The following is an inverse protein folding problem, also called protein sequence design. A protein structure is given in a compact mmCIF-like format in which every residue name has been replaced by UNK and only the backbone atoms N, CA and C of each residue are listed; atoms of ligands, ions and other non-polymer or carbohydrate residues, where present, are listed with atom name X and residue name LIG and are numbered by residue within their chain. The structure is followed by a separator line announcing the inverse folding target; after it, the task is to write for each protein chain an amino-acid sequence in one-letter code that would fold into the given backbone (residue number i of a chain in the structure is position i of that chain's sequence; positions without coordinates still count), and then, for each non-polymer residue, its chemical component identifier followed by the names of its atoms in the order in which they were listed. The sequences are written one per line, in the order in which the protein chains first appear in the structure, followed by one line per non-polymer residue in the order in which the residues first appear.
data_IF_538960936092
#
_entry.id   IF_538960936092
#
_cell.length_a   1.000
_cell.length_b   1.000
_cell.length_c   1.000
_cell.angle_alpha   90.00
_cell.angle_beta   90.00
_cell.angle_gamma   90.00
#
_symmetry.space_group_name_H-M   'P 1'
#
loop_
_entity.id
_entity.type
_entity.pdbx_description
1 polymer ?
#
# COMPACT_ATOMS: atom_id res chain seq x y z
N UNK A 1 -26.26 10.51 -17.11
CA UNK A 1 -26.78 10.35 -15.62
C UNK A 1 -24.83 9.37 -14.67
N UNK A 2 -24.57 8.73 -15.36
CA UNK A 2 -23.46 8.16 -14.71
C UNK A 2 -22.05 9.09 -14.51
N UNK A 3 -22.44 10.63 -15.27
CA UNK A 3 -21.29 11.56 -14.73
C UNK A 3 -21.61 12.30 -13.28
N UNK A 4 -22.89 12.10 -12.95
CA UNK A 4 -23.16 13.39 -11.98
C UNK A 4 -22.84 12.28 -10.58
N UNK A 5 -23.30 11.01 -10.49
CA UNK A 5 -22.41 10.52 -9.38
C UNK A 5 -21.02 10.70 -8.82
N UNK A 6 -20.09 10.21 -10.02
CA UNK A 6 -19.09 10.73 -10.50
C UNK A 6 -18.68 12.04 -9.70
N UNK A 7 -19.40 12.77 -10.11
CA UNK A 7 -18.89 14.45 -9.89
C UNK A 7 -19.38 14.69 -8.14
N UNK A 8 -20.29 14.00 -7.98
CA UNK A 8 -20.78 13.94 -6.94
C UNK A 8 -19.83 13.28 -5.40
N UNK A 9 -19.72 11.78 -5.55
CA UNK A 9 -18.40 11.66 -5.14
C UNK A 9 -17.27 11.97 -4.63
N UNK A 10 -16.33 12.59 -5.77
CA UNK A 10 -15.76 13.13 -5.71
C UNK A 10 -15.30 14.73 -4.68
N UNK A 11 -16.65 15.52 -5.43
CA UNK A 11 -16.76 16.45 -4.49
C UNK A 11 -16.60 16.56 -3.05
N UNK A 12 -17.86 15.59 -2.56
CA UNK A 12 -18.36 14.97 -1.44
C UNK A 12 -16.39 14.31 -0.46
N UNK A 13 -16.00 13.91 -1.58
CA UNK A 13 -14.46 12.94 -1.01
C UNK A 13 -13.50 14.62 -0.46
N UNK A 14 -13.87 15.72 -1.68
CA UNK A 14 -13.06 17.29 -1.25
C UNK A 14 -13.83 17.77 0.09
N UNK A 15 -14.78 17.48 0.14
CA UNK A 15 -15.54 18.24 1.68
C UNK A 15 -14.97 17.33 2.91
N UNK A 16 -14.42 16.34 2.81
CA UNK A 16 -14.59 15.31 4.11
C UNK A 16 -13.61 16.44 5.10
N UNK A 17 -12.35 16.64 4.63
CA UNK A 17 -11.24 17.45 5.74
C UNK A 17 -12.03 18.30 6.28
N UNK A 18 -12.65 19.25 5.56
CA UNK A 18 -13.57 19.98 6.00
C UNK A 18 -14.84 19.84 7.11
N UNK A 19 -15.30 18.70 7.06
CA UNK A 19 -16.64 18.62 8.18
C UNK A 19 -15.93 17.75 9.05
N UNK A 20 -14.03 17.12 8.79
CA UNK A 20 -13.52 16.49 10.31
C UNK A 20 -12.47 17.04 10.21
N UNK A 21 -12.00 18.53 10.61
CA UNK A 21 -11.07 18.96 10.33
C UNK A 21 -10.04 18.40 11.39
N UNK A 22 -10.28 18.42 12.76
CA UNK A 22 -9.00 16.92 13.71
C UNK A 22 -9.59 15.94 14.04
N UNK A 23 -9.32 14.39 13.10
CA UNK A 23 -10.13 13.34 13.25
C UNK A 23 -9.24 12.94 14.40
N UNK A 24 -9.98 12.35 15.52
CA UNK A 24 -9.42 11.89 16.75
C UNK A 24 -8.64 10.49 16.04
N UNK A 25 -7.28 10.72 15.83
CA UNK A 25 -6.83 9.05 15.36
C UNK A 25 -4.97 9.60 15.17
N UNK A 26 -4.32 8.94 15.74
CA UNK A 26 -2.84 8.95 16.19
C UNK A 26 -1.92 9.15 15.09
N UNK A 27 -2.47 8.38 13.88
CA UNK A 27 -2.03 8.57 12.34
C UNK A 27 -2.24 9.69 12.03
N UNK A 28 -2.85 10.47 12.03
CA UNK A 28 -3.27 11.86 11.23
C UNK A 28 -2.15 13.23 12.11
N UNK A 29 -2.50 12.72 13.24
CA UNK A 29 -1.62 13.44 14.17
C UNK A 29 0.11 13.52 13.72
N UNK A 30 0.49 12.32 13.77
CA UNK A 30 2.07 11.81 13.39
C UNK A 30 2.13 11.97 12.25
N UNK A 31 1.64 11.93 11.45
CA UNK A 31 1.49 12.24 9.81
C UNK A 31 2.26 13.78 9.87
N UNK A 32 0.90 14.64 10.57
CA UNK A 32 0.93 16.13 10.32
C UNK A 32 2.02 16.36 10.77
N UNK A 33 2.54 16.34 12.00
CA UNK A 33 3.55 16.81 12.71
C UNK A 33 4.69 15.86 11.66
N UNK A 34 5.25 15.16 11.59
CA UNK A 34 5.84 14.58 10.95
C UNK A 34 6.31 15.24 9.67
N UNK A 35 5.44 15.74 8.97
CA UNK A 35 5.60 16.85 7.92
C UNK A 35 6.20 17.93 8.09
N UNK A 36 5.44 18.53 9.00
CA UNK A 36 5.80 19.77 9.73
C UNK A 36 7.24 19.72 10.36
N UNK A 37 7.79 18.89 10.78
CA UNK A 37 9.37 18.41 11.11
C UNK A 37 10.10 18.29 9.92
N UNK A 38 9.78 17.87 8.86
CA UNK A 38 10.36 17.63 7.46
C UNK A 38 10.47 19.00 7.11
N UNK A 39 9.71 19.69 6.78
CA UNK A 39 9.62 21.50 6.54
C UNK A 39 10.84 21.88 7.30
N UNK A 40 10.68 22.02 8.71
CA UNK A 40 11.31 22.85 9.54
C UNK A 40 12.97 22.04 9.63
N UNK A 41 13.39 21.08 8.73
CA UNK A 41 14.19 20.39 8.69
C UNK A 41 14.99 19.72 9.95
N UNK A 42 13.73 19.26 10.69
CA UNK A 42 13.97 18.38 11.81
C UNK A 42 13.43 16.81 11.46
N UNK A 43 13.96 16.10 12.33
CA UNK A 43 14.21 14.99 11.70
C UNK A 43 12.38 14.23 12.38
N UNK A 44 11.79 14.05 11.54
CA UNK A 44 10.41 13.66 11.97
C UNK A 44 10.71 12.04 12.95
N UNK A 45 11.41 11.23 12.31
CA UNK A 45 11.81 9.83 13.40
C UNK A 45 12.30 10.06 14.41
N UNK A 46 12.94 10.81 15.14
CA UNK A 46 13.08 11.46 16.25
C UNK A 46 11.90 11.82 17.31
N UNK A 47 10.76 12.67 16.84
CA UNK A 47 9.92 13.08 17.44
C UNK A 47 9.06 12.01 18.40
N UNK A 48 8.78 11.97 19.64
CA UNK A 48 7.87 11.19 20.82
C UNK A 48 6.50 12.23 20.64
N UNK A 49 5.60 11.27 20.65
CA UNK A 49 4.39 11.69 20.52
C UNK A 49 3.30 11.27 21.85
N UNK A 50 2.20 11.97 21.87
CA UNK A 50 1.65 11.77 22.82
C UNK A 50 0.64 10.76 23.42
N UNK A 51 0.53 9.98 23.89
CA UNK A 51 -0.89 8.77 24.17
C UNK A 51 -1.78 9.74 23.69
N UNK A 52 -2.79 9.92 22.94
CA UNK A 52 -3.79 10.90 22.90
C UNK A 52 -5.11 9.86 23.18
N UNK A 53 -5.06 8.30 23.37
CA UNK A 53 -5.98 7.96 23.93
C UNK A 53 -5.97 7.28 25.44
N UNK A 54 -5.17 7.67 26.02
CA UNK A 54 -5.19 7.76 27.62
C UNK A 54 -4.69 6.88 28.41
N UNK A 55 -4.24 5.33 27.51
CA UNK A 55 -3.79 4.13 27.79
C UNK A 55 -4.96 3.02 27.22
N UNK A 56 -5.65 3.29 26.61
CA UNK A 56 -7.22 2.22 26.69
C UNK A 56 -6.72 1.54 25.28
N UNK A 57 -5.36 1.81 24.82
CA UNK A 57 -5.19 0.70 23.46
C UNK A 57 -3.32 0.48 24.32
N UNK A 58 -3.44 -0.57 25.42
CA UNK A 58 -2.20 -1.16 26.21
C UNK A 58 -1.19 -2.10 24.97
N UNK A 59 -1.44 -2.05 23.87
CA UNK A 59 -0.25 -2.98 22.61
C UNK A 59 0.98 -2.16 23.01
N UNK A 60 1.32 -1.01 22.83
CA UNK A 60 2.35 -0.01 22.55
C UNK A 60 2.36 1.25 23.48
N UNK A 61 1.15 1.75 23.59
CA UNK A 61 1.19 2.77 23.81
C UNK A 61 1.59 2.32 25.82
N UNK A 62 2.63 2.99 26.51
CA UNK A 62 3.11 2.61 28.04
C UNK A 62 4.20 1.51 28.11
N UNK A 63 4.46 1.03 26.47
CA UNK A 63 5.72 0.18 27.16
C UNK A 63 6.45 0.63 26.12
N UNK A 64 6.56 1.46 24.53
CA UNK A 64 7.55 2.21 24.66
C UNK A 64 7.14 3.38 23.87
N UNK A 65 8.53 4.19 23.54
CA UNK A 65 8.22 5.64 22.26
C UNK A 65 7.33 5.62 21.85
N UNK A 66 6.11 6.30 21.71
CA UNK A 66 4.84 6.01 20.44
C UNK A 66 6.12 7.26 19.41
N UNK A 67 6.91 6.65 18.22
CA UNK A 67 7.05 7.63 17.39
C UNK A 67 6.77 7.35 16.03
N UNK A 68 7.02 8.37 14.67
CA UNK A 68 7.06 7.77 13.41
C UNK A 68 7.23 6.28 13.22
N UNK A 69 6.19 5.21 12.93
CA UNK A 69 6.92 4.34 12.87
C UNK A 69 6.22 3.59 10.94
N UNK A 70 6.03 4.69 9.86
CA UNK A 70 5.86 4.45 8.95
C UNK A 70 7.28 4.87 7.84
N UNK A 71 7.04 4.29 6.81
CA UNK A 71 8.48 4.29 5.97
C UNK A 71 8.21 5.55 5.22
N UNK A 72 9.50 6.14 5.19
CA UNK A 72 9.66 7.57 4.42
C UNK A 72 9.11 7.99 3.29
N UNK A 73 8.73 7.02 2.51
CA UNK A 73 8.03 8.00 1.30
C UNK A 73 6.81 8.47 1.16
N UNK A 74 5.68 7.68 2.29
CA UNK A 74 4.36 7.95 2.55
C UNK A 74 4.58 9.95 3.14
N UNK A 75 5.96 10.61 4.01
CA UNK A 75 5.51 11.82 4.73
C UNK A 75 6.44 12.79 3.15
N UNK A 76 6.84 12.08 1.97
CA UNK A 76 7.61 13.21 0.80
C UNK A 76 6.13 12.98 0.43
N UNK A 77 5.44 11.90 -0.16
CA UNK A 77 4.16 11.60 -1.32
C UNK A 77 3.07 12.75 -0.39
N UNK A 78 2.86 12.88 0.74
CA UNK A 78 1.63 13.59 1.52
C UNK A 78 2.47 14.99 1.87
N UNK A 79 3.63 15.60 1.45
CA UNK A 79 4.28 16.88 2.22
C UNK A 79 4.19 18.18 1.32
N UNK A 80 3.91 17.95 0.01
CA UNK A 80 3.59 18.97 -0.95
C UNK A 80 1.58 19.48 -0.50
N UNK A 81 0.85 18.68 -0.67
CA UNK A 81 -0.60 18.64 0.15
C UNK A 81 -0.79 19.86 1.51
N UNK A 82 0.08 19.08 2.57
CA UNK A 82 0.21 19.39 3.28
C UNK A 82 0.59 21.07 3.20
N UNK A 83 1.59 21.47 2.57
CA UNK A 83 2.03 22.76 2.35
C UNK A 83 1.43 23.65 1.26
N UNK A 84 0.59 23.21 0.50
CA UNK A 84 -0.27 23.69 -0.70
C UNK A 84 -1.70 24.24 -0.07
N UNK A 85 -2.31 23.01 0.10
CA UNK A 85 -3.26 23.15 1.18
C UNK A 85 -3.88 23.15 2.42
N UNK A 86 -2.69 22.89 3.62
CA UNK A 86 -3.27 23.29 4.50
C UNK A 86 -2.82 21.97 5.13
N UNK A 87 -3.41 20.83 4.36
CA UNK A 87 -3.71 19.20 4.90
C UNK A 87 -3.58 18.35 4.01
N UNK A 88 -2.73 17.18 4.47
CA UNK A 88 -2.38 16.40 3.95
C UNK A 88 -2.87 15.55 3.46
N UNK A 89 -4.85 15.17 3.54
CA UNK A 89 -5.82 14.18 3.47
C UNK A 89 -5.94 14.60 1.62
N UNK A 90 -5.54 15.77 1.04
CA UNK A 90 -6.18 15.95 -0.33
C UNK A 90 -5.22 15.39 -1.05
N UNK A 91 -3.82 14.70 -0.65
CA UNK A 91 -3.00 13.97 -0.89
C UNK A 91 -3.43 12.10 -1.16
N UNK A 92 -4.16 11.60 0.02
CA UNK A 92 -4.85 10.43 -0.34
C UNK A 92 -5.93 10.59 -2.20
N UNK A 93 -6.76 11.92 -1.59
CA UNK A 93 -7.52 12.14 -2.77
C UNK A 93 -6.92 11.99 -4.37
N UNK A 94 -6.07 13.04 -3.96
CA UNK A 94 -4.62 13.10 -5.43
C UNK A 94 -4.46 11.74 -6.08
N UNK A 95 -3.85 11.10 -4.96
CA UNK A 95 -3.81 9.60 -5.51
C UNK A 95 -4.56 8.45 -6.11
N UNK A 96 -5.83 8.68 -5.11
CA UNK A 96 -6.86 7.70 -5.84
C UNK A 96 -7.23 8.51 -7.19
N UNK A 97 -7.35 9.59 -7.49
CA UNK A 97 -7.39 10.23 -8.76
C UNK A 97 -6.93 9.65 -9.65
N UNK A 98 -5.66 9.56 -9.54
CA UNK A 98 -4.25 9.55 -10.38
C UNK A 98 -4.34 8.25 -10.72
N UNK A 99 -4.63 7.21 -9.71
CA UNK A 99 -4.15 6.12 -10.36
C UNK A 99 -5.48 5.46 -10.85
N UNK A 100 -7.17 5.94 -11.14
CA UNK A 100 -7.77 6.18 -12.11
C UNK A 100 -7.82 6.44 -13.52
N UNK A 101 -6.93 7.62 -13.16
CA UNK A 101 -6.35 8.49 -14.66
C UNK A 101 -5.34 7.33 -15.51
N UNK A 102 -4.36 7.22 -14.55
CA UNK A 102 -3.13 6.20 -15.65
C UNK A 102 -3.89 5.06 -15.63
N UNK A 103 -4.85 5.03 -15.42
CA UNK A 103 -5.31 3.38 -15.98
C UNK A 103 -6.46 3.98 -17.10
N UNK A 104 -6.80 4.97 -16.94
CA UNK A 104 -7.78 5.34 -17.83
C UNK A 104 -6.72 5.99 -19.67
N UNK A 105 -5.81 6.38 -18.84
CA UNK A 105 -4.32 6.83 -20.12
C UNK A 105 -3.71 5.84 -20.52
N UNK A 106 -3.73 4.99 -20.03
CA UNK A 106 -2.93 3.42 -20.43
C UNK A 106 -4.08 2.31 -20.95
N UNK A 107 -4.78 2.87 -20.94
CA UNK A 107 -6.01 1.68 -21.30
C UNK A 107 -6.86 2.33 -22.67
N UNK A 108 -5.96 3.10 -23.78
CA UNK A 108 -6.73 4.23 -24.85
C UNK A 108 -7.23 5.11 -24.43
N UNK A 109 -7.34 5.65 -23.29
CA UNK A 109 -8.45 6.73 -23.24
C UNK A 109 -9.55 5.69 -23.17
N UNK A 110 -9.96 5.13 -22.61
CA UNK A 110 -11.88 4.66 -22.67
C UNK A 110 -12.47 4.99 -21.79
N UNK A 111 -13.48 5.93 -21.90
CA UNK A 111 -13.97 7.21 -21.07
C UNK A 111 -14.89 6.10 -19.89
N UNK A 112 -15.41 4.54 -20.05
CA UNK A 112 -15.90 3.73 -19.79
C UNK A 112 -14.97 3.17 -18.93
N UNK A 113 -13.62 2.91 -18.81
CA UNK A 113 -12.87 2.39 -18.26
C UNK A 113 -12.68 3.50 -16.77
N UNK A 114 -12.58 5.00 -17.34
CA UNK A 114 -12.63 5.42 -15.95
C UNK A 114 -13.25 6.14 -15.04
N UNK A 115 -14.88 5.89 -15.92
CA UNK A 115 -16.21 6.17 -15.11
C UNK A 115 -16.23 4.90 -14.39
N UNK A 116 -16.04 3.66 -14.74
CA UNK A 116 -15.69 2.10 -14.04
C UNK A 116 -14.69 2.41 -13.07
N UNK A 117 -13.60 2.89 -13.40
CA UNK A 117 -12.70 2.80 -11.85
C UNK A 117 -12.76 3.88 -10.66
N UNK A 118 -13.81 5.16 -11.23
CA UNK A 118 -13.65 6.39 -10.06
C UNK A 118 -15.34 5.71 -9.18
N UNK A 119 -16.18 5.24 -10.28
CA UNK A 119 -16.94 4.64 -9.34
C UNK A 119 -17.10 3.66 -8.47
N UNK A 120 -15.88 2.59 -8.56
CA UNK A 120 -15.41 1.07 -8.03
C UNK A 120 -14.53 1.95 -6.73
N UNK A 121 -13.61 2.77 -6.91
CA UNK A 121 -12.63 3.55 -6.01
C UNK A 121 -13.94 4.13 -5.10
N UNK A 122 -14.47 5.14 -5.33
CA UNK A 122 -15.54 6.52 -4.46
C UNK A 122 -16.65 5.75 -4.19
N UNK A 123 -17.46 4.56 -4.81
CA UNK A 123 -18.61 4.26 -4.14
C UNK A 123 -17.92 3.37 -3.05
N UNK A 124 -16.86 2.93 -2.93
CA UNK A 124 -16.30 1.92 -1.62
C UNK A 124 -16.57 3.02 -0.32
N UNK A 125 -17.55 2.53 0.50
CA UNK A 125 -17.59 3.03 1.86
C UNK A 125 -16.30 3.37 2.51
N UNK A 126 -15.23 2.41 2.12
CA UNK A 126 -14.24 2.60 3.46
C UNK A 126 -13.49 3.64 2.87
N UNK A 127 -13.66 3.98 1.66
CA UNK A 127 -12.77 5.28 0.90
C UNK A 127 -12.95 6.34 1.58
N UNK A 128 -13.85 6.73 2.21
CA UNK A 128 -14.16 8.04 3.05
C UNK A 128 -13.41 7.74 4.77
N UNK A 129 -13.81 6.96 4.75
CA UNK A 129 -12.77 6.81 5.92
C UNK A 129 -11.12 6.68 6.08
N UNK A 130 -10.60 6.13 5.09
CA UNK A 130 -9.09 6.23 4.09
C UNK A 130 -8.84 7.56 4.41
N UNK A 131 -9.70 8.55 3.73
CA UNK A 131 -9.50 10.02 3.55
C UNK A 131 -9.40 11.19 5.06
N UNK A 132 -10.56 10.79 5.48
CA UNK A 132 -10.94 10.94 7.33
C UNK A 132 -9.71 11.13 7.97
N UNK A 133 -9.23 9.76 8.05
CA UNK A 133 -8.04 9.32 9.15
C UNK A 133 -6.89 9.26 8.32
N UNK A 134 -6.70 9.57 6.87
CA UNK A 134 -5.64 10.11 6.25
C UNK A 134 -4.50 8.53 6.74
N UNK A 135 -5.57 7.39 6.47
CA UNK A 135 -4.35 6.32 5.97
C UNK A 135 -4.05 5.83 4.82
N UNK A 136 -2.36 6.22 4.75
CA UNK A 136 -1.54 6.29 3.83
C UNK A 136 -1.76 5.17 2.84
N UNK A 137 -2.30 3.79 3.50
CA UNK A 137 -2.68 3.03 2.27
C UNK A 137 -2.76 2.97 0.88
N UNK A 138 -4.00 4.56 0.94
CA UNK A 138 -4.27 4.88 -0.51
C UNK A 138 -3.53 5.01 -1.49
N UNK A 139 -2.10 5.86 -0.49
CA UNK A 139 -0.70 6.30 -1.80
C UNK A 139 -0.93 5.61 -2.47
N UNK A 140 -0.60 4.05 -2.00
CA UNK A 140 -0.06 3.12 -2.87
C UNK A 140 -0.80 2.51 -4.90
N UNK A 141 -2.04 3.10 -4.33
CA UNK A 141 -2.69 2.79 -5.66
C UNK A 141 -2.52 3.14 -7.14
N UNK A 142 -2.01 4.60 -7.08
CA UNK A 142 -1.41 5.01 -8.50
C UNK A 142 -0.22 3.98 -9.19
N UNK A 143 0.99 3.52 -7.63
CA UNK A 143 1.88 3.11 -7.79
C UNK A 143 1.84 1.25 -8.63
N UNK A 144 0.64 0.71 -7.97
CA UNK A 144 0.09 -0.28 -8.27
C UNK A 144 -0.34 -0.66 -10.01
N UNK A 145 -0.92 0.76 -9.95
CA UNK A 145 -1.57 0.88 -11.64
C UNK A 145 -0.32 0.96 -12.42
N UNK A 146 1.00 1.92 -12.41
CA UNK A 146 1.77 2.12 -12.94
C UNK A 146 2.34 1.05 -13.37
N UNK A 147 2.68 -0.27 -12.49
CA UNK A 147 3.31 -1.28 -11.63
C UNK A 147 2.64 -2.18 -13.14
N UNK A 148 1.11 -2.43 -12.84
CA UNK A 148 0.77 -3.76 -14.09
C UNK A 148 0.62 -3.02 -15.47
N UNK A 149 0.65 -1.56 -15.44
CA UNK A 149 0.63 -0.84 -16.23
C UNK A 149 1.70 -0.97 -17.46
N UNK A 150 3.46 -0.99 -16.63
CA UNK A 150 4.57 -1.28 -16.97
C UNK A 150 4.84 -3.00 -17.59
N UNK A 151 3.75 -3.66 -16.69
CA UNK A 151 4.23 -5.15 -17.05
C UNK A 151 3.06 -5.20 -18.87
N UNK A 152 1.97 -5.04 -18.77
CA UNK A 152 1.12 -4.89 -19.68
C UNK A 152 2.14 -4.41 -20.82
N UNK A 153 2.82 -3.49 -20.80
CA UNK A 153 3.33 -2.52 -22.02
C UNK A 153 4.70 -3.46 -22.00
N UNK A 154 5.24 -4.16 -21.15
CA UNK A 154 6.45 -4.97 -21.09
C UNK A 154 7.73 -4.17 -21.19
N UNK A 155 7.48 -2.89 -20.46
CA UNK A 155 8.78 -2.41 -19.47
C UNK A 155 9.00 -2.90 -18.59
N UNK A 156 9.59 -3.89 -18.24
CA UNK A 156 10.65 -4.84 -17.44
C UNK A 156 11.34 -3.75 -16.19
N UNK A 157 12.14 -2.59 -16.95
CA UNK A 157 12.87 -1.54 -15.83
C UNK A 157 11.85 -0.90 -15.21
N UNK A 158 10.71 -0.41 -15.73
CA UNK A 158 9.55 0.14 -15.11
C UNK A 158 8.88 -0.88 -14.14
N UNK A 159 8.36 -1.83 -14.23
CA UNK A 159 7.96 -2.83 -13.46
C UNK A 159 8.84 -2.72 -12.17
N UNK A 160 10.24 -3.20 -12.09
CA UNK A 160 10.95 -3.16 -11.42
C UNK A 160 11.29 -2.24 -10.18
N UNK A 161 11.16 -0.96 -11.01
CA UNK A 161 11.57 0.42 -10.65
C UNK A 161 9.79 0.50 -9.34
N UNK A 162 8.55 0.92 -10.00
CA UNK A 162 7.65 0.63 -9.31
C UNK A 162 7.12 -0.26 -8.55
N UNK A 163 7.94 -1.31 -8.59
CA UNK A 163 7.90 -2.21 -7.45
C UNK A 163 8.62 -2.10 -6.03
N UNK A 164 10.00 -1.47 -6.20
CA UNK A 164 10.79 -1.08 -5.35
C UNK A 164 9.89 0.58 -4.20
N UNK A 165 9.84 1.09 -5.30
CA UNK A 165 8.23 2.20 -4.63
C UNK A 165 7.64 1.41 -3.97
N UNK A 166 6.58 0.81 -4.49
CA UNK A 166 5.55 0.03 -3.67
C UNK A 166 5.75 -0.45 -2.36
N UNK A 167 7.40 -1.39 -2.31
CA UNK A 167 7.76 -1.59 -1.08
C UNK A 167 8.32 -0.50 -0.20
N UNK A 168 8.83 0.24 -0.87
CA UNK A 168 9.19 1.81 0.22
C UNK A 168 7.79 2.17 0.99
N UNK A 169 6.36 1.84 0.60
CA UNK A 169 5.54 2.36 1.62
C UNK A 169 5.37 1.42 2.53
N UNK A 170 5.37 0.37 2.59
CA UNK A 170 5.11 -0.34 4.30
C UNK A 170 6.05 -1.79 4.07
N UNK A 171 6.03 -2.32 5.21
CA UNK A 171 6.84 -3.54 5.76
C UNK A 171 6.32 -4.80 4.58
N UNK A 172 5.08 -4.84 4.76
CA UNK A 172 4.31 -5.89 4.24
C UNK A 172 4.12 -6.01 1.82
N UNK A 173 4.78 -4.70 1.66
CA UNK A 173 5.30 -5.17 0.42
C UNK A 173 6.36 -5.80 -0.17
N UNK A 174 7.42 -5.77 0.45
CA UNK A 174 8.21 -6.73 0.48
C UNK A 174 7.83 -7.88 -0.26
N UNK A 175 7.03 -8.96 0.50
CA UNK A 175 6.82 -10.50 0.39
C UNK A 175 6.72 -10.68 -1.44
N UNK A 176 5.99 -9.28 -2.09
CA UNK A 176 5.94 -8.68 -3.17
C UNK A 176 6.60 -9.26 -4.75
N UNK A 177 8.58 -9.02 -4.13
CA UNK A 177 9.03 -9.03 -5.06
C UNK A 177 9.00 -10.92 -5.55
N UNK A 178 9.20 -12.01 -4.46
CA UNK A 178 9.41 -13.43 -5.26
C UNK A 178 8.19 -13.90 -6.31
N UNK A 179 7.39 -12.92 -5.80
CA UNK A 179 5.99 -13.41 -7.76
C UNK A 179 6.36 -12.47 -8.48
N UNK A 180 6.99 -11.57 -8.40
CA UNK A 180 7.60 -10.65 -9.75
C UNK A 180 9.05 -11.54 -10.45
N UNK A 181 9.80 -11.45 -9.33
CA UNK A 181 10.93 -12.87 -9.82
C UNK A 181 10.17 -14.04 -10.72
N UNK A 182 9.71 -14.50 -10.11
CA UNK A 182 9.10 -15.96 -10.38
C UNK A 182 7.98 -15.58 -11.79
N UNK A 183 7.66 -14.44 -12.03
CA UNK A 183 6.52 -14.02 -12.68
C UNK A 183 7.88 -13.59 -14.37
N UNK A 184 8.65 -13.31 -14.38
CA UNK A 184 9.49 -13.03 -14.81
C UNK A 184 10.79 -14.14 -15.66
N UNK A 185 10.45 -15.37 -14.71
CA UNK A 185 11.74 -16.30 -14.54
C UNK A 185 11.83 -16.95 -15.86
N UNK A 186 11.54 -17.01 -17.03
CA UNK A 186 11.23 -17.43 -18.31
C UNK A 186 11.45 -16.32 -19.45
N UNK A 187 11.53 -15.22 -18.70
CA UNK A 187 11.52 -14.03 -19.62
C UNK A 187 12.97 -12.97 -19.52
N UNK A 188 14.04 -13.70 -18.83
CA UNK A 188 15.09 -12.82 -18.46
C UNK A 188 16.39 -13.52 -18.21
N UNK A 189 17.62 -12.56 -19.10
CA UNK A 189 18.91 -13.60 -18.52
C UNK A 189 19.07 -13.55 -17.44
N UNK A 190 19.87 -14.30 -16.78
CA UNK A 190 20.76 -14.32 -15.07
C UNK A 190 21.23 -12.57 -14.98
N UNK A 191 21.88 -11.89 -16.03
CA UNK A 191 22.40 -10.57 -16.58
C UNK A 191 21.22 -9.46 -15.79
N UNK A 192 20.32 -9.62 -16.19
CA UNK A 192 19.02 -9.01 -16.46
C UNK A 192 18.67 -9.30 -14.94
N UNK A 193 18.63 -10.11 -14.28
CA UNK A 193 18.07 -10.58 -12.93
C UNK A 193 18.41 -9.48 -11.93
N UNK A 194 19.78 -9.66 -11.88
CA UNK A 194 20.55 -8.59 -11.13
C UNK A 194 20.32 -7.43 -11.66
N UNK A 195 20.15 -6.98 -12.73
CA UNK A 195 20.17 -5.61 -12.99
C UNK A 195 18.70 -5.14 -13.04
N UNK A 196 17.83 -6.21 -12.91
CA UNK A 196 15.86 -5.75 -12.38
C UNK A 196 15.97 -5.69 -10.99
N UNK A 197 16.85 -6.43 -10.12
CA UNK A 197 16.50 -6.83 -8.77
C UNK A 197 17.29 -5.38 -7.99
N UNK A 198 18.46 -5.23 -8.48
CA UNK A 198 18.93 -4.26 -8.52
C UNK A 198 18.44 -2.67 -8.42
N UNK A 199 17.80 -2.76 -9.35
CA UNK A 199 16.59 -0.96 -9.67
C UNK A 199 15.63 -1.35 -8.61
N UNK A 200 15.24 -2.29 -8.30
CA UNK A 200 13.83 -2.38 -7.29
C UNK A 200 14.96 -2.06 -5.94
N UNK A 201 15.94 -2.31 -5.30
CA UNK A 201 16.45 -2.17 -4.20
C UNK A 201 17.02 -0.65 -4.28
N UNK A 202 17.36 -0.08 -5.33
CA UNK A 202 17.94 1.12 -5.56
C UNK A 202 16.57 2.53 -5.74
N UNK A 203 16.03 1.77 -6.11
CA UNK A 203 14.49 2.65 -6.28
C UNK A 203 14.25 2.76 -4.53
N UNK A 204 13.92 1.27 -3.80
CA UNK A 204 13.41 1.18 -2.72
C UNK A 204 14.50 1.91 -1.78
N UNK A 205 15.70 2.02 -1.92
CA UNK A 205 16.69 2.63 -1.19
C UNK A 205 16.74 4.11 -1.12
N UNK A 206 16.44 4.56 -2.63
CA UNK A 206 16.62 5.92 -2.61
C UNK A 206 15.46 6.66 -1.90
N UNK A 207 13.88 5.82 -1.25
CA UNK A 207 13.15 6.65 -0.98
C UNK A 207 13.61 6.77 0.64
N UNK A 208 14.86 5.72 1.56
CA UNK A 208 15.53 6.08 2.84
C UNK A 208 16.01 6.66 3.17
N UNK A 209 16.86 7.17 1.75
CA UNK A 209 18.12 7.87 1.69
C UNK A 209 18.52 8.69 2.47
N UNK A 210 16.88 9.90 2.81
CA UNK A 210 17.87 11.28 3.92
C UNK A 210 17.99 10.37 5.12
N UNK A 211 17.29 9.83 5.30
CA UNK A 211 16.69 9.30 7.14
C UNK A 211 18.11 7.82 7.24
N UNK A 212 18.46 7.79 6.42
CA UNK A 212 19.57 6.14 6.10
C UNK A 212 21.06 7.25 6.73
N UNK A 213 20.87 8.25 6.26
CA UNK A 213 22.11 9.24 6.37
C UNK A 213 22.23 10.06 7.81
N UNK A 214 20.73 10.80 7.86
CA UNK A 214 20.85 11.75 9.46
C UNK A 214 20.84 10.74 10.78
N UNK A 215 19.43 9.58 10.73
CA UNK A 215 20.05 8.86 11.91
C UNK A 215 19.35 7.69 11.51
N UNK A 216 19.83 6.57 11.09
CA UNK A 216 19.65 5.57 10.72
C UNK A 216 18.72 4.42 12.30
N UNK A 217 19.35 4.81 13.21
CA UNK A 217 18.69 4.51 14.29
C UNK A 217 17.25 4.34 15.07
N UNK A 218 17.20 5.86 14.38
CA UNK A 218 15.49 6.07 14.67
C UNK A 218 14.61 5.90 13.78
N UNK A 219 14.47 5.78 12.50
CA UNK A 219 13.69 5.31 11.27
C UNK A 219 14.27 3.35 11.68
N UNK A 220 14.80 3.33 12.35
CA UNK A 220 14.78 1.37 12.38
C UNK A 220 14.05 1.21 13.64
N UNK A 221 13.87 2.21 14.72
CA UNK A 221 13.32 1.60 15.44
C UNK A 221 11.51 1.71 15.33
N UNK A 222 11.23 1.60 13.79
CA UNK A 222 9.85 1.35 13.49
C UNK A 222 9.98 -0.24 13.17
N UNK A 223 10.87 -1.22 13.25
CA UNK A 223 10.99 -2.55 12.88
C UNK A 223 10.62 -3.01 14.66
N UNK A 224 11.48 -2.35 15.28
CA UNK A 224 11.68 -2.50 16.82
C UNK A 224 10.12 -2.79 17.44
N UNK A 225 9.36 -1.42 17.26
CA UNK A 225 7.96 -1.29 17.79
C UNK A 225 7.14 -2.40 17.29
N UNK A 226 6.89 -2.78 16.13
CA UNK A 226 6.64 -3.67 15.95
C UNK A 226 6.74 -4.95 16.06
N UNK A 227 7.87 -5.39 16.68
CA UNK A 227 8.55 -6.74 17.08
C UNK A 227 8.04 -6.83 18.40
N UNK A 228 8.25 -5.50 19.21
CA UNK A 228 8.04 -5.29 20.56
C UNK A 228 6.36 -5.13 21.07
N UNK A 229 5.27 -4.47 19.79
CA UNK A 229 4.24 -4.84 20.15
C UNK A 229 3.30 -5.98 20.58
N UNK A 230 2.50 -5.81 21.36
CA UNK A 230 1.60 -6.86 21.30
C UNK A 230 0.35 -6.98 20.12
N UNK A 231 0.14 -8.02 20.29
CA UNK A 231 -1.63 -8.33 19.29
C UNK A 231 -2.49 -6.88 19.81
N UNK A 232 -3.10 -6.53 18.53
CA UNK A 232 -4.13 -5.51 18.77
C UNK A 232 -5.47 -6.47 18.89
N UNK A 233 -6.48 -6.24 19.86
CA UNK A 233 -7.54 -6.53 20.30
C UNK A 233 -8.40 -6.28 19.26
N UNK A 234 -8.39 -5.24 18.86
CA UNK A 234 -9.39 -4.22 18.12
C UNK A 234 -9.13 -4.58 16.47
N UNK A 235 -7.74 -5.64 16.24
CA UNK A 235 -7.10 -6.17 14.91
C UNK A 235 -8.23 -7.23 14.51
N UNK A 236 -8.36 -6.36 13.24
CA UNK A 236 -9.23 -7.41 11.79
C UNK A 236 -8.86 -9.14 11.41
N UNK A 237 -7.61 -9.58 12.22
CA UNK A 237 -7.00 -10.59 12.25
C UNK A 237 -7.32 -12.01 12.70
N UNK A 238 -6.69 -13.03 12.05
CA UNK A 238 -7.40 -14.18 13.03
C UNK A 238 -6.50 -14.13 14.95
N UNK A 239 -4.81 -13.53 14.68
CA UNK A 239 -4.15 -13.46 15.64
C UNK A 239 -4.65 -12.77 16.69
N UNK A 240 -5.85 -11.17 16.42
CA UNK A 240 -5.93 -10.22 17.22
C UNK A 240 -6.83 -11.01 17.68
N UNK A 241 -8.18 -11.59 17.10
CA UNK A 241 -9.35 -11.88 17.74
C UNK A 241 -9.17 -13.16 18.54
N UNK A 242 -7.56 -14.02 18.66
CA UNK A 242 -7.81 -15.38 19.15
C UNK A 242 -7.10 -14.43 20.92
N UNK A 243 -6.10 -13.46 20.24
CA UNK A 243 -5.51 -12.54 21.28
C UNK A 243 -6.73 -11.81 22.82
N UNK A 244 -7.51 -11.11 21.80
CA UNK A 244 -9.20 -10.96 22.33
C UNK A 244 -9.69 -12.08 23.26
N UNK A 245 -9.08 -13.42 22.89
CA UNK A 245 -9.91 -14.13 24.29
C UNK A 245 -8.68 -14.63 24.92
N UNK A 246 -8.02 -14.40 24.89
CA UNK A 246 -6.89 -14.58 26.07
C UNK A 246 -5.83 -15.63 25.54
N UNK A 247 -5.65 -15.81 24.37
CA UNK A 247 -4.59 -16.53 23.32
C UNK A 247 -4.03 -15.97 22.48
N UNK A 248 -2.61 -16.25 23.20
CA UNK A 248 -1.38 -15.55 22.56
C UNK A 248 -0.89 -16.53 21.56
N UNK A 249 -0.75 -16.12 20.47
CA UNK A 249 -0.49 -17.29 18.99
C UNK A 249 0.08 -16.23 18.14
N UNK A 250 1.03 -15.10 18.51
CA UNK A 250 1.45 -14.17 17.72
C UNK A 250 2.57 -14.95 17.24
N UNK A 251 3.13 -16.02 18.24
CA UNK A 251 4.62 -16.33 17.10
C UNK A 251 3.87 -17.59 16.79
N UNK A 252 3.16 -18.22 16.73
CA UNK A 252 2.53 -19.38 15.96
C UNK A 252 2.21 -18.95 14.78
N UNK A 253 1.38 -17.68 14.61
CA UNK A 253 0.60 -16.91 13.33
C UNK A 253 1.85 -16.42 12.32
N UNK A 254 3.51 -16.21 13.04
CA UNK A 254 4.13 -15.84 11.98
C UNK A 254 4.49 -16.59 11.47
N UNK A 255 4.88 -17.91 12.08
CA UNK A 255 5.48 -19.04 11.67
C UNK A 255 4.27 -19.74 10.08
N UNK A 256 3.02 -19.61 10.42
CA UNK A 256 2.04 -20.01 9.21
C UNK A 256 1.88 -19.16 8.46
N UNK A 257 2.15 -17.60 8.65
CA UNK A 257 2.45 -16.80 7.74
C UNK A 257 3.74 -17.16 6.74
N UNK A 258 4.70 -17.66 7.06
CA UNK A 258 5.90 -17.94 6.41
C UNK A 258 5.54 -19.24 5.33
N UNK A 259 4.83 -20.77 6.04
CA UNK A 259 4.17 -21.18 5.35
C UNK A 259 3.33 -21.15 4.30
N UNK A 260 2.33 -20.40 4.73
CA UNK A 260 1.08 -19.79 3.40
C UNK A 260 2.34 -19.32 2.41
N UNK A 261 3.13 -18.09 2.72
CA UNK A 261 3.86 -17.72 1.35
C UNK A 261 4.38 -18.28 1.31
N UNK A 262 5.42 -19.43 1.63
CA UNK A 262 5.95 -20.53 0.70
C UNK A 262 4.97 -21.38 -0.15
N UNK A 263 3.88 -21.85 0.46
CA UNK A 263 2.89 -22.77 -0.48
C UNK A 263 2.55 -21.57 -1.50
N UNK A 264 1.96 -20.22 -1.47
CA UNK A 264 1.78 -19.38 -2.57
C UNK A 264 2.52 -19.24 -3.68
N UNK A 265 3.93 -18.86 -3.49
CA UNK A 265 5.30 -18.83 -4.20
C UNK A 265 5.71 -20.31 -5.37
N UNK A 266 4.69 -21.09 -4.27
CA UNK A 266 5.40 -22.54 -4.87
C UNK A 266 4.07 -23.02 -5.75
N UNK A 267 2.96 -23.19 -5.35
CA UNK A 267 1.70 -22.69 -6.29
C UNK A 267 2.06 -21.94 -7.52
N UNK A 268 2.47 -20.76 -7.23
CA UNK A 268 2.92 -19.48 -8.43
C UNK A 268 3.54 -19.80 -9.55
N UNK A 269 5.08 -20.60 -9.01
CA UNK A 269 6.02 -21.00 -9.85
C UNK A 269 5.48 -22.39 -10.50
N UNK A 270 4.62 -23.19 -10.06
CA UNK A 270 3.94 -23.99 -10.48
C UNK A 270 3.05 -23.78 -11.91
N UNK A 271 2.84 -22.83 -12.23
CA UNK A 271 1.88 -22.44 -12.49
C UNK A 271 2.45 -22.18 -13.89
N UNK A 272 1.73 -22.62 -15.27
CA UNK A 272 2.27 -22.48 -16.66
C UNK A 272 2.08 -21.14 -17.51
N UNK A 273 0.72 -20.37 -16.93
CA UNK A 273 0.02 -19.61 -16.84
C UNK A 273 0.25 -18.12 -16.64
N UNK A 274 1.69 -17.55 -16.82
CA UNK A 274 1.64 -16.07 -16.34
C UNK A 274 1.03 -15.24 -16.73
N UNK A 275 -0.02 -14.23 -16.64
CA UNK A 275 -0.38 -13.27 -17.33
C UNK A 275 -0.62 -11.87 -15.97
N UNK A 276 -0.27 -10.95 -16.48
CA UNK A 276 -0.87 -9.67 -15.45
C UNK A 276 -1.67 -9.84 -14.48
N UNK A 277 -2.95 -10.73 -14.85
CA UNK A 277 -4.04 -10.83 -14.00
C UNK A 277 -4.04 -11.79 -13.08
N UNK A 278 -3.09 -12.98 -14.21
CA UNK A 278 -2.64 -14.01 -12.64
C UNK A 278 -1.94 -13.60 -11.40
N UNK A 279 -0.68 -12.07 -11.86
CA UNK A 279 -0.26 -11.65 -10.94
C UNK A 279 -0.93 -10.62 -9.79
N UNK A 280 -1.63 -10.43 -10.52
CA UNK A 280 -2.72 -9.53 -9.59
C UNK A 280 -3.22 -10.79 -8.20
N UNK A 281 -3.81 -11.32 -9.02
CA UNK A 281 -3.92 -12.16 -7.94
C UNK A 281 -3.30 -13.09 -6.76
N UNK A 282 -2.13 -13.40 -7.04
CA UNK A 282 -1.18 -13.78 -6.22
C UNK A 282 -0.75 -12.79 -5.06
N UNK A 283 -0.72 -11.23 -5.23
CA UNK A 283 -0.68 -10.49 -4.88
C UNK A 283 -1.79 -9.74 -3.65
N UNK A 284 -2.80 -9.89 -4.01
CA UNK A 284 -3.82 -10.29 -3.29
C UNK A 284 -3.80 -11.49 -2.43
N UNK A 285 -3.53 -12.63 -2.93
CA UNK A 285 -3.19 -13.90 -1.79
C UNK A 285 -2.02 -13.28 -0.90
N UNK A 286 -1.24 -12.76 -1.34
CA UNK A 286 0.44 -13.24 -0.23
C UNK A 286 -0.51 -12.00 0.94
N UNK A 287 -0.50 -10.32 0.40
CA UNK A 287 -0.84 -9.08 1.05
C UNK A 287 -2.53 -9.96 1.97
N UNK A 288 -3.06 -10.98 1.83
CA UNK A 288 -3.96 -11.03 2.55
C UNK A 288 -3.78 -12.51 3.86
N UNK A 289 -3.08 -13.28 3.11
CA UNK A 289 -2.60 -14.05 4.34
C UNK A 289 -1.73 -13.45 5.60
N UNK A 290 -0.87 -12.90 4.93
CA UNK A 290 -0.37 -11.61 5.82
C UNK A 290 -1.03 -10.44 7.05
N UNK A 291 -2.21 -10.05 6.32
CA UNK A 291 -2.96 -9.35 6.95
C UNK A 291 -4.04 -10.15 7.82
N UNK A 292 -4.48 -11.62 7.37
CA UNK A 292 -5.53 -12.51 8.39
C UNK A 292 -4.12 -12.90 9.29
N UNK A 293 -3.15 -13.23 9.45
CA UNK A 293 -2.33 -13.30 10.36
C UNK A 293 -1.49 -12.60 11.56
N UNK A 294 -1.06 -11.22 11.11
CA UNK A 294 -0.76 -10.41 11.25
C UNK A 294 -1.16 -10.03 13.20
N UNK A 295 -0.30 -9.57 13.84
CA UNK A 295 -0.15 -8.71 15.09
C UNK A 295 -1.53 -7.80 14.76
N UNK A 296 -1.45 -7.23 14.07
CA UNK A 296 -2.08 -5.62 13.43
C UNK A 296 -2.32 -5.73 12.13
N UNK A 297 -3.65 -5.90 12.06
CA UNK A 297 -4.14 -5.95 10.74
C UNK A 297 -5.40 -4.43 10.67
N UNK A 298 -5.92 -3.68 9.94
CA UNK A 298 -6.93 -2.90 9.71
C UNK A 298 -7.88 -2.79 9.13
N UNK A 299 -8.68 -1.87 8.77
CA UNK A 299 -9.63 -2.18 7.22
C UNK A 299 -8.60 -1.22 6.00
N UNK A 300 -7.95 -0.58 6.46
CA UNK A 300 -6.42 0.11 5.67
C UNK A 300 -6.27 -0.66 5.34
N UNK A 301 -5.48 -1.92 5.76
CA UNK A 301 -4.63 -2.94 4.96
C UNK A 301 -5.30 -3.64 3.82
N UNK A 302 -6.37 -4.24 3.90
CA UNK A 302 -7.53 -4.57 3.62
C UNK A 302 -7.81 -3.85 2.06
N UNK A 303 -7.57 -2.67 2.36
CA UNK A 303 -8.14 -1.25 1.54
C UNK A 303 -6.82 -1.52 0.13
N UNK A 304 -5.98 -2.40 0.19
CA UNK A 304 -4.91 -2.17 -0.64
C UNK A 304 -5.39 -3.56 -1.38
N UNK A 305 -6.26 -4.62 -0.88
CA UNK A 305 -6.54 -5.82 -1.58
C UNK A 305 -7.94 -4.97 -2.39
N UNK A 306 -8.83 -4.44 -1.93
CA UNK A 306 -9.22 -3.74 -2.97
C UNK A 306 -9.06 -2.67 -4.14
N UNK A 307 -7.89 -2.13 -3.58
CA UNK A 307 -6.73 -1.64 -4.90
C UNK A 307 -7.01 -2.08 -5.62
N UNK A 308 -5.94 -3.75 -5.20
CA UNK A 308 -5.62 -4.27 -6.53
C UNK A 308 -6.77 -5.16 -7.02
N UNK A 309 -8.39 -5.34 -6.30
CA UNK A 309 -9.00 -6.17 -6.77
C UNK A 309 -9.90 -4.95 -7.87
N UNK A 310 -9.32 -3.35 -7.79
CA UNK A 310 -10.15 -2.65 -8.78
C UNK A 310 -9.07 -2.81 -10.07
N UNK A 311 -7.83 -3.03 -9.74
CA UNK A 311 -6.87 -3.00 -10.92
C UNK A 311 -6.95 -4.40 -12.20
N UNK A 312 -7.35 -5.15 -10.99
CA UNK A 312 -7.81 -6.62 -11.77
C UNK A 312 -9.44 -6.73 -12.19
N UNK A 313 -10.21 -6.23 -12.14
CA UNK A 313 -11.55 -5.36 -12.58
C UNK A 313 -11.39 -4.67 -14.07
N UNK A 314 -10.55 -3.69 -14.04
CA UNK A 314 -10.23 -3.07 -15.18
C UNK A 314 -9.27 -3.09 -15.95
N UNK A 315 -8.43 -4.81 -16.08
CA UNK A 315 -7.33 -4.82 -16.50
C UNK A 315 -8.56 -6.08 -17.58
N UNK A 316 -8.94 -6.82 -16.34
CA UNK A 316 -9.77 -7.86 -17.00
C UNK A 316 -10.75 -7.02 -18.16
N UNK A 317 -11.44 -6.45 -17.78
CA UNK A 317 -12.78 -6.01 -18.75
C UNK A 317 -11.87 -5.06 -19.79
N UNK A 318 -10.90 -4.46 -19.93
CA UNK A 318 -9.75 -4.05 -20.86
C UNK A 318 -9.70 -5.12 -22.18
N UNK A 319 -9.12 -6.21 -20.94
CA UNK A 319 -8.40 -7.93 -21.87
C UNK A 319 -9.96 -8.34 -22.78
N UNK A 320 -10.80 -8.40 -22.24
CA UNK A 320 -12.10 -8.91 -22.99
C UNK A 320 -12.30 -8.02 -24.21
N UNK A 321 -12.84 -6.65 -24.17
CA UNK A 321 -12.53 -6.33 -24.83
C UNK A 321 -11.81 -5.89 -25.93
N UNK A 322 -10.57 -6.56 -25.86
CA UNK A 322 -9.55 -6.41 -27.08
C UNK A 322 -9.02 -7.49 -27.40
N UNK A 323 -10.17 -8.87 -27.27
CA UNK A 323 -10.09 -9.64 -28.01
C UNK A 323 -8.84 -10.38 -28.61
N UNK A 324 -8.02 -10.72 -27.33
CA UNK A 324 -6.85 -11.41 -27.55
C UNK A 324 -5.34 -9.98 -27.59
N UNK A 325 -4.71 -9.92 -26.83
CA UNK A 325 -3.47 -9.40 -26.86
C UNK A 325 -3.01 -9.91 -25.03
N UNK A 326 -3.57 -9.11 -23.99
CA UNK A 326 -3.31 -9.51 -22.88
C UNK A 326 -3.33 -11.15 -22.09
N UNK A 327 -3.78 -12.13 -22.23
CA UNK A 327 -4.40 -13.06 -22.22
C UNK A 327 -3.60 -13.94 -22.94
N UNK A 328 -2.98 -14.15 -24.12
CA UNK A 328 -2.38 -15.11 -24.74
C UNK A 328 -1.35 -15.10 -25.08
N UNK A 329 -0.24 -14.03 -24.17
CA UNK A 329 1.45 -14.36 -23.98
C UNK A 329 1.80 -15.31 -22.48
N UNK A 330 1.43 -16.31 -22.53
CA UNK A 330 2.13 -17.50 -21.77
C UNK A 330 2.96 -18.53 -23.17
N UNK A 331 4.46 -18.37 -22.99
CA UNK A 331 5.11 -18.67 -23.72
C UNK A 331 4.79 -20.40 -24.24
#
# INVERSE_FOLDING_TARGET
MANIYLVCFILFSLIVPFLYPEPFIDLFIILKQSINDLVHSKNPYERVYSDIYGGTYNYAYGKQDIKLVYWPINIYLLTPFQIIFGDLRYGNIFYLISGCLILFLALKRDLKILSISIMLVFTCPYTFYMIKYSWIDSLSFPFFCLFFVSIIYRKKALSFVFLGIIMSMKLYFLPLLPLVVVYYHRELSLAEYFKYIFLTFLSFFICFLPFLIIDSKSLLYSIDYFKNSNPRYDSLSITGYLFNKGIDVSNFANYLTFVALAIIYYIFYKNRNFTPLSLIKYFVLVLFSIFILSKQAFGNYYYNIVLLSICYIIIYIYSFKEKSKILSYGV
#
